data_IF_547461784407
#
_entry.id   IF_547461784407
#
_cell.length_a   1.000
_cell.length_b   1.000
_cell.length_c   1.000
_cell.angle_alpha   90.00
_cell.angle_beta   90.00
_cell.angle_gamma   90.00
#
_symmetry.space_group_name_H-M   'P 1'
#
loop_
_entity.id
_entity.type
_entity.pdbx_description
1 polymer ?
#
# COMPACT_ATOMS: atom_id res chain seq x y z
N UNK A 1 -4.21 -22.47 10.75
CA UNK A 1 -3.18 -21.96 10.24
C UNK A 1 -3.27 -21.76 8.46
N UNK A 2 -3.45 -20.54 7.75
CA UNK A 2 -3.07 -20.68 6.51
C UNK A 2 -2.45 -19.14 6.53
N UNK A 3 -1.37 -19.21 6.25
CA UNK A 3 -0.64 -18.24 6.58
C UNK A 3 -0.60 -17.62 4.75
N UNK A 4 -1.53 -16.77 4.36
CA UNK A 4 -1.50 -16.33 3.41
C UNK A 4 -0.48 -15.62 3.01
N UNK A 5 -0.06 -15.96 1.32
CA UNK A 5 1.38 -15.47 0.88
C UNK A 5 1.03 -13.72 0.15
N UNK A 6 2.05 -13.42 1.01
CA UNK A 6 1.83 -11.94 0.75
C UNK A 6 2.42 -11.83 -0.55
N UNK A 7 1.34 -11.38 -1.87
CA UNK A 7 1.62 -11.14 -3.08
C UNK A 7 1.33 -9.82 -3.15
N UNK A 8 2.66 -9.47 -3.73
CA UNK A 8 3.17 -7.52 -4.01
C UNK A 8 3.04 -7.37 -5.87
N UNK A 9 1.99 -7.12 -6.00
CA UNK A 9 1.38 -6.96 -7.09
C UNK A 9 1.54 -5.31 -7.34
N UNK A 10 2.78 -4.80 -7.54
CA UNK A 10 2.42 -3.20 -7.26
C UNK A 10 3.43 -2.83 -8.61
N UNK A 11 3.75 -3.75 -10.14
CA UNK A 11 3.51 -3.38 -11.24
C UNK A 11 3.46 -4.58 -11.87
N UNK A 12 3.11 -4.39 -13.16
CA UNK A 12 2.44 -5.49 -14.58
C UNK A 12 3.38 -6.58 -14.76
N UNK A 13 2.87 -7.66 -15.04
CA UNK A 13 3.36 -8.86 -15.01
C UNK A 13 3.81 -8.76 -16.77
N UNK A 14 4.89 -8.49 -16.94
CA UNK A 14 5.72 -8.66 -18.76
C UNK A 14 5.48 -9.69 -19.29
N UNK A 15 5.48 -10.44 -18.96
CA UNK A 15 5.04 -12.12 -19.17
C UNK A 15 4.07 -12.81 -19.74
N UNK A 16 2.76 -11.85 -18.74
CA UNK A 16 1.28 -11.82 -18.76
C UNK A 16 1.19 -11.78 -20.00
N UNK A 17 1.05 -10.37 -20.83
CA UNK A 17 1.27 -10.05 -21.83
C UNK A 17 1.34 -10.19 -22.70
N UNK A 18 2.82 -11.40 -22.57
CA UNK A 18 2.78 -11.89 -23.70
C UNK A 18 2.62 -13.42 -23.79
N UNK A 19 1.53 -13.69 -22.95
CA UNK A 19 1.00 -15.17 -23.02
C UNK A 19 2.06 -16.29 -22.46
N UNK A 20 3.24 -15.82 -22.04
CA UNK A 20 4.18 -16.76 -21.02
C UNK A 20 4.00 -16.54 -19.71
N UNK A 21 3.25 -16.17 -18.87
CA UNK A 21 3.32 -16.20 -17.62
C UNK A 21 2.83 -17.70 -16.52
N UNK A 22 3.46 -18.35 -16.57
CA UNK A 22 3.24 -19.93 -15.78
C UNK A 22 2.60 -19.43 -14.62
N UNK A 23 2.76 -18.58 -13.93
CA UNK A 23 2.38 -18.30 -12.28
C UNK A 23 0.85 -18.33 -11.42
N UNK A 24 0.32 -18.15 -12.86
CA UNK A 24 -1.32 -17.90 -12.62
C UNK A 24 -1.42 -16.58 -11.48
N UNK A 25 -2.20 -17.17 -10.47
CA UNK A 25 -2.77 -16.52 -9.45
C UNK A 25 -1.89 -16.33 -8.36
N UNK A 26 -0.44 -17.04 -8.43
CA UNK A 26 0.68 -17.08 -7.09
C UNK A 26 1.49 -16.02 -8.11
N UNK A 27 1.23 -15.27 -8.98
CA UNK A 27 2.14 -14.39 -9.86
C UNK A 27 1.94 -12.99 -8.85
N UNK A 28 3.35 -12.81 -8.40
CA UNK A 28 3.82 -11.50 -7.75
C UNK A 28 2.83 -10.07 -8.17
N UNK A 29 3.35 -10.53 -9.94
CA UNK A 29 2.96 -8.76 -10.64
C UNK A 29 1.94 -8.94 -11.25
N UNK A 30 0.86 -8.38 -11.42
CA UNK A 30 -0.50 -7.74 -12.10
C UNK A 30 -0.57 -7.73 -13.03
N UNK A 31 -1.71 -8.91 -13.30
CA UNK A 31 -1.96 -9.36 -14.61
C UNK A 31 -2.74 -8.41 -15.57
N UNK A 32 -3.41 -7.34 -15.00
CA UNK A 32 -4.37 -6.38 -14.91
C UNK A 32 -4.43 -5.32 -14.14
N UNK A 33 -5.14 -4.32 -14.53
CA UNK A 33 -5.35 -3.38 -13.82
C UNK A 33 -6.09 -3.29 -12.39
N UNK A 34 -7.18 -4.37 -12.55
CA UNK A 34 -7.36 -4.92 -11.53
C UNK A 34 -6.89 -5.48 -10.21
N UNK A 35 -5.73 -5.95 -10.54
CA UNK A 35 -4.90 -6.43 -9.99
C UNK A 35 -3.57 -5.85 -9.49
N UNK A 36 -3.70 -4.79 -9.81
CA UNK A 36 -2.50 -3.40 -9.71
C UNK A 36 -2.81 -2.81 -8.98
N UNK A 37 -1.95 -3.00 -7.42
CA UNK A 37 -1.69 -2.21 -6.31
C UNK A 37 -1.23 -0.66 -6.33
N UNK A 38 -1.72 0.10 -5.35
CA UNK A 38 -0.76 0.95 -4.96
C UNK A 38 0.30 1.48 -4.55
N UNK A 39 1.64 1.53 -4.89
CA UNK A 39 2.67 1.57 -4.26
C UNK A 39 2.75 2.08 -2.93
N UNK A 40 3.40 1.84 -1.41
CA UNK A 40 3.49 1.97 -0.62
C UNK A 40 4.13 3.66 -0.87
N UNK A 41 3.86 4.67 0.08
CA UNK A 41 4.35 6.12 -0.01
C UNK A 41 5.83 5.82 1.08
N UNK A 42 6.66 5.67 0.79
CA UNK A 42 7.69 5.55 1.17
C UNK A 42 8.56 6.58 1.25
N UNK A 43 8.28 7.68 0.94
CA UNK A 43 8.94 8.65 1.10
C UNK A 43 8.45 9.42 2.63
N UNK A 44 10.28 9.97 4.07
CA UNK A 44 10.12 10.66 4.53
C UNK A 44 9.98 9.54 5.72
N UNK A 45 10.06 8.16 5.40
CA UNK A 45 9.63 7.34 6.52
C UNK A 45 10.71 7.03 7.60
N UNK A 46 12.04 7.31 7.18
CA UNK A 46 13.20 7.30 8.08
C UNK A 46 14.25 8.76 7.67
N UNK A 47 14.65 9.31 9.06
CA UNK A 47 15.63 9.95 9.45
C UNK A 47 16.55 10.18 8.07
N UNK A 48 17.17 11.37 7.66
CA UNK A 48 17.63 11.54 6.64
C UNK A 48 19.59 11.73 7.32
N UNK A 49 20.60 10.42 7.26
CA UNK A 49 21.59 10.67 8.23
C UNK A 49 22.62 11.67 7.97
N UNK A 50 22.62 12.02 6.41
CA UNK A 50 23.37 13.34 6.07
C UNK A 50 23.05 14.69 6.98
N UNK A 51 21.00 14.85 6.80
CA UNK A 51 21.25 15.96 7.43
C UNK A 51 21.05 15.94 9.23
N UNK A 52 21.35 14.08 9.63
CA UNK A 52 21.23 14.49 11.12
C UNK A 52 23.15 15.18 10.87
N UNK A 53 23.72 14.88 10.44
CA UNK A 53 25.34 15.02 10.52
C UNK A 53 25.66 16.75 10.08
N UNK A 54 24.57 17.11 9.46
CA UNK A 54 24.59 18.50 8.97
C UNK A 54 25.60 18.84 7.36
N UNK A 55 25.16 17.71 7.30
CA UNK A 55 25.94 17.14 5.27
C UNK A 55 24.70 16.95 4.38
N UNK A 56 23.58 17.70 5.05
CA UNK A 56 22.54 17.11 4.04
C UNK A 56 22.38 18.54 2.39
N UNK A 57 22.92 18.71 1.25
CA UNK A 57 23.06 19.36 0.37
C UNK A 57 21.55 20.03 0.38
N UNK A 58 20.59 19.10 0.45
CA UNK A 58 19.15 19.73 0.50
C UNK A 58 18.80 21.16 1.36
N UNK A 59 18.50 22.33 0.89
CA UNK A 59 18.21 23.51 1.93
C UNK A 59 16.85 23.05 2.06
N UNK A 60 16.01 23.37 1.72
CA UNK A 60 14.75 22.80 2.10
C UNK A 60 14.52 20.90 2.13
N UNK A 61 14.05 20.85 3.00
CA UNK A 61 13.52 19.46 4.21
C UNK A 61 12.53 18.84 2.72
N UNK A 62 11.76 19.65 2.22
CA UNK A 62 10.63 18.54 1.13
C UNK A 62 10.96 18.11 -0.15
N UNK A 63 12.78 18.96 -0.32
CA UNK A 63 13.52 18.23 -1.47
C UNK A 63 14.38 17.03 -1.32
N UNK A 64 14.22 16.89 0.17
CA UNK A 64 14.84 15.42 0.25
C UNK A 64 13.67 14.43 0.76
N UNK A 65 14.15 13.16 -0.11
CA UNK A 65 13.20 11.91 0.44
C UNK A 65 13.80 11.26 1.68
N UNK A 66 14.41 12.15 2.29
CA UNK A 66 14.17 11.69 3.96
C UNK A 66 13.95 12.40 4.80
N UNK A 67 13.46 12.02 6.23
CA UNK A 67 12.83 13.24 7.39
C UNK A 67 13.97 13.68 7.66
N UNK A 68 13.93 15.44 7.62
CA UNK A 68 14.76 16.32 8.34
C UNK A 68 14.36 16.26 9.97
N UNK A 69 14.39 15.61 10.94
CA UNK A 69 13.83 15.66 12.43
C UNK A 69 12.40 14.47 12.30
N UNK A 70 12.03 14.81 13.49
CA UNK A 70 11.09 13.44 13.64
C UNK A 70 9.63 14.46 12.67
N UNK A 71 9.89 15.52 13.33
CA UNK A 71 8.55 16.44 12.93
C UNK A 71 8.60 16.61 11.27
N UNK A 72 9.29 15.95 10.25
CA UNK A 72 9.34 15.40 9.61
C UNK A 72 9.23 13.84 8.95
N UNK A 73 8.98 13.22 9.90
CA UNK A 73 8.97 11.54 9.82
C UNK A 73 7.41 11.56 9.58
N UNK A 74 7.31 10.72 8.95
CA UNK A 74 5.97 10.00 7.94
C UNK A 74 6.03 8.54 8.20
N UNK A 75 4.50 8.44 8.80
CA UNK A 75 4.30 6.98 8.69
C UNK A 75 3.92 7.00 6.91
N UNK A 76 4.72 5.05 7.20
CA UNK A 76 4.78 4.78 5.40
C UNK A 76 2.79 4.89 5.43
N UNK A 77 2.06 5.08 4.22
CA UNK A 77 0.62 4.75 4.15
C UNK A 77 1.24 3.38 3.14
N UNK A 78 0.62 2.49 3.84
CA UNK A 78 0.39 1.28 3.43
C UNK A 78 -0.10 1.07 1.82
N UNK A 79 0.66 0.59 1.19
CA UNK A 79 0.29 0.81 -0.28
C UNK A 79 -1.22 -0.14 0.11
N UNK A 80 -2.36 -0.22 -0.20
CA UNK A 80 -3.68 -0.64 -0.61
C UNK A 80 -3.22 -2.47 -0.24
N UNK A 81 -3.15 -2.87 1.13
CA UNK A 81 -3.68 -3.96 1.18
C UNK A 81 -4.49 -3.62 2.86
N UNK A 82 -5.35 -2.81 2.45
CA UNK A 82 -6.30 -3.07 3.72
C UNK A 82 -7.56 -3.34 3.05
N UNK A 83 -8.43 -4.70 3.92
CA UNK A 83 -9.22 -5.25 3.41
C UNK A 83 -10.06 -5.94 2.11
N UNK A 84 -10.79 -6.94 2.66
CA UNK A 84 -11.50 -7.44 1.14
C UNK A 84 -12.41 -6.61 0.17
N UNK A 85 -12.27 -7.26 -0.96
CA UNK A 85 -13.39 -6.20 -1.65
C UNK A 85 -14.56 -7.20 -1.66
N UNK A 86 -15.07 -6.78 -0.73
CA UNK A 86 -16.68 -6.74 -0.15
C UNK A 86 -17.22 -4.78 -1.34
N UNK A 87 -16.89 -4.97 -2.90
CA UNK A 87 -18.28 -5.50 -3.28
C UNK A 87 -19.53 -4.91 -2.72
N UNK A 88 -19.57 -3.75 -2.37
CA UNK A 88 -20.35 -3.22 -2.29
C UNK A 88 -20.96 -1.45 -1.85
N UNK A 89 -21.16 -0.99 -2.88
CA UNK A 89 -21.16 0.33 -3.21
C UNK A 89 -22.54 1.20 -2.31
N UNK A 90 -22.64 0.96 -0.81
CA UNK A 90 -23.65 1.68 -0.49
C UNK A 90 -23.78 2.44 0.79
N UNK A 91 -23.94 4.40 0.28
CA UNK A 91 -24.52 5.08 1.13
C UNK A 91 -25.21 4.32 1.81
N UNK A 92 -25.10 4.85 3.26
CA UNK A 92 -25.92 4.47 4.18
C UNK A 92 -25.46 5.44 5.57
N UNK A 93 -25.66 6.52 5.74
CA UNK A 93 -26.19 6.90 6.89
C UNK A 93 -26.86 6.21 8.50
N UNK A 94 -26.25 5.76 9.12
CA UNK A 94 -27.13 5.59 10.16
C UNK A 94 -28.24 4.51 10.59
N UNK A 95 -28.10 3.93 11.62
CA UNK A 95 -29.40 3.41 12.53
C UNK A 95 -29.57 1.73 13.24
N UNK A 96 -29.02 1.43 13.74
CA UNK A 96 -29.18 0.64 15.47
C UNK A 96 -28.88 -1.12 14.65
N UNK A 97 -28.09 -1.80 15.65
CA UNK A 97 -28.31 -2.82 16.24
C UNK A 97 -29.73 -2.64 17.37
N UNK A 98 -30.58 -3.73 17.31
CA UNK A 98 -31.35 -3.91 18.05
C UNK A 98 -31.73 -5.85 18.07
N UNK A 99 -31.44 -6.72 18.63
CA UNK A 99 -32.21 -8.14 18.82
C UNK A 99 -33.61 -8.17 18.74
N UNK A 100 -34.12 -9.79 17.81
CA UNK A 100 -35.14 -10.05 17.94
C UNK A 100 -35.24 -11.53 17.17
N UNK A 101 -34.73 -12.16 17.62
CA UNK A 101 -35.01 -13.49 17.15
C UNK A 101 -36.40 -13.78 17.61
N UNK A 102 -37.38 -14.42 16.72
CA UNK A 102 -38.09 -14.35 17.00
C UNK A 102 -38.63 -16.41 16.73
N UNK A 103 -38.01 -16.81 17.78
CA UNK A 103 -39.07 -18.07 17.80
C UNK A 103 -38.78 -18.30 19.20
#
# INVERSE_FOLDING_TARGET
MEFYEEVFKFTFCKYFFKGKCTRGSACTFAHGIEELRERPQLSKTRICEKWRQGLCEHVNSEDCKFAHGKEDLRIAKPGICDLHRQGELQTAASFVCTSFVFL
#
